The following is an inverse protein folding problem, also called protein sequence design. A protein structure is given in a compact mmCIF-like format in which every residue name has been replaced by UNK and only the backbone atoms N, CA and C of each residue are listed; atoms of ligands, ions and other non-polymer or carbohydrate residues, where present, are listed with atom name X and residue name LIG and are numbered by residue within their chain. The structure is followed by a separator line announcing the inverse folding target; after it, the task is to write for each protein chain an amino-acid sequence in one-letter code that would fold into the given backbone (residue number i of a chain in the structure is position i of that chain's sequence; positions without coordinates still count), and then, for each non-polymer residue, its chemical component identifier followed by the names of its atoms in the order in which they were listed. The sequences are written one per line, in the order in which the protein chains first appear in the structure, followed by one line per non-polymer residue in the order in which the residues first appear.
data_IF_689624190210
#
_entry.id   IF_689624190210
#
_cell.length_a   1.000
_cell.length_b   1.000
_cell.length_c   1.000
_cell.angle_alpha   90.00
_cell.angle_beta   90.00
_cell.angle_gamma   90.00
#
_symmetry.space_group_name_H-M   'P 1'
#
loop_
_entity.id
_entity.type
_entity.pdbx_description
1 polymer ?
#
# COMPACT_ATOMS: atom_id res chain seq x y z
N UNK A 1 44.86 -8.74 57.63
CA UNK A 1 44.49 -9.14 56.34
C UNK A 1 43.15 -9.63 55.94
N UNK A 2 42.03 -9.22 56.79
CA UNK A 2 40.83 -9.53 56.05
C UNK A 2 39.70 -8.52 55.72
N UNK A 3 39.35 -8.07 54.20
CA UNK A 3 38.78 -7.13 54.22
C UNK A 3 37.42 -7.67 53.72
N UNK A 4 36.05 -7.72 54.38
CA UNK A 4 34.88 -7.51 54.07
C UNK A 4 34.33 -6.62 53.19
N UNK A 5 34.29 -6.60 52.21
CA UNK A 5 33.19 -6.11 51.20
C UNK A 5 32.13 -6.32 50.73
N UNK A 6 30.56 -5.55 51.24
CA UNK A 6 29.76 -6.48 50.71
C UNK A 6 29.30 -5.92 49.18
N UNK A 7 28.46 -7.16 48.54
CA UNK A 7 28.05 -7.07 46.97
C UNK A 7 26.86 -6.41 47.24
N UNK A 8 26.50 -5.38 47.55
CA UNK A 8 24.66 -5.41 46.88
C UNK A 8 24.39 -5.28 45.53
N UNK A 9 23.48 -6.52 45.32
CA UNK A 9 22.53 -7.16 44.37
C UNK A 9 21.99 -5.42 44.30
N UNK A 10 22.24 -4.92 42.87
CA UNK A 10 21.52 -3.97 42.66
C UNK A 10 20.34 -5.22 41.25
N UNK A 11 19.14 -4.90 41.53
CA UNK A 11 18.17 -5.17 40.44
C UNK A 11 18.30 -4.10 39.16
N UNK A 12 19.11 -4.47 38.19
CA UNK A 12 18.48 -3.68 37.10
C UNK A 12 17.15 -4.55 36.85
N UNK A 13 16.40 -3.54 36.77
CA UNK A 13 15.05 -3.57 35.81
C UNK A 13 15.82 -2.99 34.86
N UNK A 14 15.66 -4.01 33.68
CA UNK A 14 15.33 -3.62 32.21
C UNK A 14 14.47 -2.98 31.94
N UNK A 15 14.29 -1.60 32.12
CA UNK A 15 12.86 -1.06 30.77
C UNK A 15 13.55 -1.19 29.71
N UNK A 16 12.98 -2.22 29.10
CA UNK A 16 13.08 -2.29 27.82
C UNK A 16 12.35 -1.96 26.80
N UNK A 17 12.85 -0.55 26.67
CA UNK A 17 12.56 0.09 25.48
C UNK A 17 12.59 -0.67 23.92
N UNK A 18 11.05 -0.99 24.04
CA UNK A 18 10.88 -1.99 22.41
C UNK A 18 11.27 -0.72 21.52
N UNK A 19 12.59 -0.69 20.85
CA UNK A 19 12.59 -0.37 19.96
C UNK A 19 11.53 -1.11 18.99
N UNK A 20 10.44 0.71 18.37
CA UNK A 20 10.08 0.33 17.50
C UNK A 20 10.65 0.27 16.28
N UNK A 21 10.05 -0.97 15.53
CA UNK A 21 11.06 -1.02 14.19
C UNK A 21 10.41 0.28 13.49
N UNK A 22 11.58 1.28 13.87
CA UNK A 22 11.99 2.44 13.12
C UNK A 22 11.70 1.85 11.37
N UNK A 23 10.29 1.62 10.30
CA UNK A 23 10.68 1.21 9.05
C UNK A 23 11.74 1.73 8.78
N UNK A 24 12.79 1.03 8.67
CA UNK A 24 14.19 1.21 7.90
C UNK A 24 13.75 1.99 6.30
N UNK A 25 14.19 2.83 6.48
CA UNK A 25 14.25 3.78 4.99
C UNK A 25 14.52 3.04 3.67
N UNK A 26 13.67 1.74 3.81
CA UNK A 26 13.21 1.51 2.06
C UNK A 26 12.67 3.15 1.29
N UNK A 27 13.57 3.60 0.81
CA UNK A 27 13.70 4.86 0.21
C UNK A 27 12.31 5.19 -0.22
N UNK A 28 11.65 5.75 0.61
CA UNK A 28 10.55 6.61 0.67
C UNK A 28 10.77 7.63 -0.25
N UNK A 29 10.60 7.16 -1.81
CA UNK A 29 10.57 7.24 -3.01
C UNK A 29 9.01 8.39 -3.41
N UNK A 30 9.50 9.76 -3.32
CA UNK A 30 8.46 10.64 -3.30
C UNK A 30 7.84 10.61 -5.18
N UNK A 31 6.60 10.04 -5.16
CA UNK A 31 6.31 9.44 -6.60
C UNK A 31 5.92 11.37 -6.94
N UNK A 32 6.42 11.95 -7.50
CA UNK A 32 6.25 12.95 -8.00
C UNK A 32 5.62 13.09 -9.54
N UNK A 33 4.50 13.80 -9.83
CA UNK A 33 3.91 13.46 -11.10
C UNK A 33 5.48 14.53 -11.71
N UNK A 34 6.18 13.79 -12.65
CA UNK A 34 7.41 15.30 -13.18
C UNK A 34 6.17 15.50 -14.55
N UNK A 35 5.74 16.98 -14.73
CA UNK A 35 5.04 17.35 -16.13
C UNK A 35 5.44 16.92 -17.15
N UNK A 36 6.19 15.63 -17.54
CA UNK A 36 6.65 15.66 -19.02
C UNK A 36 5.81 15.53 -20.28
N UNK A 37 4.62 15.80 -20.39
CA UNK A 37 4.36 16.45 -21.01
C UNK A 37 2.85 17.43 -20.72
N UNK A 38 2.50 18.94 -20.84
CA UNK A 38 1.36 19.48 -20.25
C UNK A 38 0.57 19.34 -21.67
N UNK A 39 1.00 18.60 -22.99
CA UNK A 39 0.24 18.89 -24.21
C UNK A 39 -0.34 17.64 -24.16
N UNK A 40 0.16 16.35 -23.48
CA UNK A 40 -0.78 14.89 -23.31
C UNK A 40 -2.28 15.21 -22.88
N UNK A 41 -2.39 15.99 -22.12
CA UNK A 41 -3.62 16.15 -21.55
C UNK A 41 -5.14 16.41 -22.27
N UNK A 42 -4.72 17.22 -23.36
CA UNK A 42 -5.96 16.87 -24.08
C UNK A 42 -6.33 15.45 -24.98
N UNK A 43 -5.77 14.33 -25.03
CA UNK A 43 -6.18 12.95 -25.18
C UNK A 43 -6.09 11.97 -24.35
N UNK A 44 -6.17 12.58 -22.98
CA UNK A 44 -5.67 11.66 -21.97
C UNK A 44 -7.64 10.94 -21.75
N UNK A 45 -8.48 10.26 -22.68
CA UNK A 45 -9.15 9.30 -22.30
C UNK A 45 -8.70 7.91 -22.49
N UNK A 46 -8.00 7.50 -21.71
CA UNK A 46 -7.69 6.25 -21.60
C UNK A 46 -9.03 5.28 -21.43
N UNK A 47 -9.07 3.99 -22.18
CA UNK A 47 -10.17 2.98 -22.15
C UNK A 47 -8.89 1.64 -22.35
N UNK A 48 -8.06 1.47 -21.46
CA UNK A 48 -7.11 0.20 -21.55
C UNK A 48 -7.60 -0.59 -21.58
N UNK A 49 -7.67 -1.59 -22.67
CA UNK A 49 -8.20 -2.63 -22.81
C UNK A 49 -7.13 -4.18 -22.39
N UNK A 50 -7.01 -4.57 -20.99
CA UNK A 50 -6.23 -5.41 -20.38
C UNK A 50 -7.09 -6.72 -20.85
N UNK A 51 -6.28 -7.50 -21.46
CA UNK A 51 -6.93 -8.81 -21.88
C UNK A 51 -6.68 -9.98 -20.65
N UNK A 52 -7.50 -10.89 -20.54
CA UNK A 52 -7.47 -11.34 -19.86
C UNK A 52 -6.59 -12.63 -20.27
N UNK A 53 -6.00 -13.02 -19.36
CA UNK A 53 -4.90 -13.98 -19.41
C UNK A 53 -4.97 -14.94 -18.15
N UNK A 54 -5.17 -16.38 -18.26
CA UNK A 54 -5.41 -17.55 -17.27
C UNK A 54 -3.74 -18.27 -17.22
N UNK A 55 -2.55 -18.25 -17.96
CA UNK A 55 -1.63 -18.90 -18.23
C UNK A 55 -0.87 -17.39 -18.62
N UNK A 56 0.61 -17.51 -18.00
CA UNK A 56 1.92 -17.13 -17.99
C UNK A 56 2.12 -17.22 -19.53
N UNK A 57 2.00 -16.41 -20.46
CA UNK A 57 2.42 -16.30 -21.80
C UNK A 57 2.12 -13.98 -22.49
N UNK A 58 2.73 -13.71 -22.19
CA UNK A 58 3.12 -12.69 -22.04
C UNK A 58 3.32 -11.54 -23.79
N UNK A 59 2.68 -11.44 -24.46
CA UNK A 59 2.70 -10.74 -25.65
C UNK A 59 4.75 -10.57 -26.27
N UNK A 60 4.76 -11.46 -27.27
CA UNK A 60 6.25 -11.69 -27.73
C UNK A 60 7.08 -9.93 -27.84
N UNK A 61 6.49 -8.79 -28.11
CA UNK A 61 7.00 -7.28 -27.71
C UNK A 61 7.13 -7.47 -26.10
N UNK A 62 6.67 -7.92 -25.33
CA UNK A 62 6.97 -7.46 -23.59
C UNK A 62 7.31 -8.14 -22.90
N UNK A 63 8.06 -9.52 -24.07
CA UNK A 63 9.09 -10.31 -22.83
C UNK A 63 10.42 -9.91 -22.51
N UNK A 64 10.90 -8.96 -23.48
CA UNK A 64 12.68 -8.25 -23.33
C UNK A 64 12.29 -7.02 -22.25
N UNK A 65 11.05 -6.60 -22.19
CA UNK A 65 10.50 -5.25 -21.15
C UNK A 65 10.46 -6.74 -20.09
N UNK A 66 9.57 -7.57 -20.10
CA UNK A 66 9.24 -7.91 -18.38
C UNK A 66 10.62 -8.10 -17.67
N UNK A 67 11.48 -8.80 -18.68
CA UNK A 67 13.17 -9.43 -18.31
C UNK A 67 13.68 -8.22 -17.51
N UNK A 68 13.83 -7.13 -18.29
CA UNK A 68 14.60 -6.05 -17.57
C UNK A 68 14.03 -5.54 -16.56
N UNK A 69 12.48 -5.72 -16.24
CA UNK A 69 11.93 -5.16 -15.25
C UNK A 69 12.43 -6.24 -14.17
N UNK A 70 12.05 -7.46 -14.04
CA UNK A 70 12.38 -8.44 -13.51
C UNK A 70 13.86 -8.09 -12.57
N UNK A 71 14.73 -8.46 -13.64
CA UNK A 71 16.54 -7.86 -13.11
C UNK A 71 16.47 -6.97 -12.16
N UNK A 72 15.97 -5.38 -12.43
CA UNK A 72 15.65 -4.48 -11.89
C UNK A 72 15.40 -4.43 -10.65
N UNK A 73 14.02 -5.32 -10.37
CA UNK A 73 12.89 -5.30 -9.57
C UNK A 73 14.07 -6.37 -8.40
N UNK A 74 14.60 -7.19 -8.57
CA UNK A 74 15.90 -8.07 -8.15
C UNK A 74 16.93 -7.74 -7.60
N UNK A 75 17.34 -6.48 -8.30
CA UNK A 75 18.72 -5.11 -7.88
C UNK A 75 18.21 -4.58 -6.77
N UNK A 76 16.98 -3.91 -7.60
CA UNK A 76 16.79 -2.87 -6.01
C UNK A 76 15.82 -3.50 -4.76
N UNK A 77 15.59 -4.98 -4.82
CA UNK A 77 14.97 -5.40 -3.61
C UNK A 77 14.97 -7.24 -3.93
N UNK A 78 16.64 -7.14 -3.72
CA UNK A 78 16.93 -8.37 -3.74
C UNK A 78 16.24 -9.24 -2.41
N UNK A 79 15.49 -9.13 -1.41
CA UNK A 79 14.71 -9.91 -0.96
C UNK A 79 12.97 -9.74 -0.83
N UNK A 80 12.72 -8.86 -1.82
CA UNK A 80 11.13 -8.78 -2.25
C UNK A 80 10.58 -9.92 -2.25
N UNK A 81 11.08 -10.88 -3.27
CA UNK A 81 10.43 -12.24 -2.69
C UNK A 81 10.43 -13.04 -1.22
N UNK A 82 11.26 -12.49 -0.27
CA UNK A 82 11.28 -12.98 1.14
C UNK A 82 9.85 -12.24 1.95
N UNK A 83 9.81 -11.47 1.72
CA UNK A 83 8.31 -10.49 2.61
C UNK A 83 7.32 -10.97 2.38
N UNK A 84 6.74 -10.76 2.94
CA UNK A 84 5.65 -11.82 3.13
C UNK A 84 4.51 -10.59 3.35
N UNK A 85 4.15 -9.55 3.41
CA UNK A 85 2.92 -8.40 3.44
C UNK A 85 2.81 -7.92 2.47
N UNK A 86 3.55 -8.39 1.13
CA UNK A 86 2.92 -7.69 -0.14
C UNK A 86 1.12 -8.06 -0.44
N UNK A 87 0.42 -7.24 -0.96
CA UNK A 87 -0.90 -6.99 -0.72
C UNK A 87 -1.34 -8.37 -1.83
N UNK A 88 -0.93 -9.11 -2.71
CA UNK A 88 -0.98 -10.35 -3.04
C UNK A 88 -1.14 -11.45 -1.65
N UNK A 89 -0.42 -11.57 -0.92
CA UNK A 89 0.14 -11.77 0.56
C UNK A 89 -0.95 -11.57 1.46
N UNK A 90 -1.14 -10.89 1.00
CA UNK A 90 -2.34 -10.08 2.53
C UNK A 90 -4.02 -10.70 1.61
N UNK A 91 -4.20 -10.43 0.58
CA UNK A 91 -5.43 -10.99 -0.11
C UNK A 91 -5.75 -12.45 -0.19
N UNK A 92 -4.72 -13.25 -0.05
CA UNK A 92 -4.50 -14.54 0.06
C UNK A 92 -4.91 -14.92 1.19
N UNK A 93 -3.67 -13.93 2.38
CA UNK A 93 -4.06 -14.56 3.82
C UNK A 93 -5.25 -14.59 4.53
N UNK A 94 -6.37 -13.48 3.82
CA UNK A 94 -7.44 -13.33 4.09
C UNK A 94 -8.84 -12.97 3.47
N UNK A 95 -8.58 -14.58 2.74
CA UNK A 95 -9.66 -14.90 1.51
C UNK A 95 -10.61 -13.90 1.40
N UNK A 96 -9.78 -12.73 0.54
CA UNK A 96 -10.00 -11.60 -0.17
C UNK A 96 -10.27 -10.81 0.67
N UNK A 97 -10.72 -10.76 1.95
CA UNK A 97 -10.62 -9.11 2.22
C UNK A 97 -9.83 -8.61 3.11
N UNK A 98 -9.69 -7.27 2.57
CA UNK A 98 -8.22 -6.10 2.75
C UNK A 98 -9.25 -5.30 4.07
N UNK A 99 -8.59 -4.89 4.94
CA UNK A 99 -9.11 -3.86 5.56
C UNK A 99 -8.28 -3.26 6.22
N UNK A 100 -8.50 -1.70 5.73
CA UNK A 100 -7.51 -0.19 5.98
C UNK A 100 -8.16 0.09 7.64
N UNK A 101 -6.39 0.97 7.47
CA UNK A 101 -6.90 1.77 8.72
C UNK A 101 -6.25 3.30 8.02
N UNK A 102 -7.53 4.23 8.08
CA UNK A 102 -7.20 5.59 7.23
C UNK A 102 -6.38 6.22 8.75
N UNK A 103 -5.07 6.81 8.29
CA UNK A 103 -4.79 7.53 9.14
C UNK A 103 -4.59 9.31 8.33
N UNK A 104 -6.13 9.92 8.98
CA UNK A 104 -6.54 11.36 8.59
C UNK A 104 -5.43 12.53 9.53
N UNK A 105 -4.04 12.83 8.88
CA UNK A 105 -3.42 13.70 9.31
C UNK A 105 -3.46 15.03 8.60
N UNK A 106 -5.06 15.18 8.84
CA UNK A 106 -5.65 16.70 8.22
C UNK A 106 -6.05 17.76 8.73
N UNK A 107 -6.28 19.04 8.47
CA UNK A 107 -7.23 20.24 9.52
C UNK A 107 -8.22 20.17 9.72
N UNK A 108 -8.81 19.67 8.48
CA UNK A 108 -10.48 19.37 7.78
C UNK A 108 -11.25 18.08 8.59
N UNK A 109 -12.41 18.48 8.87
CA UNK A 109 -13.19 17.51 9.59
C UNK A 109 -13.50 16.32 8.16
N UNK A 110 -13.64 14.86 9.08
CA UNK A 110 -13.90 13.88 7.97
C UNK A 110 -15.54 12.94 8.45
N UNK A 111 -15.96 13.57 7.20
CA UNK A 111 -17.86 13.40 7.48
C UNK A 111 -18.09 12.37 7.27
N UNK A 112 -18.95 11.77 7.31
CA UNK A 112 -19.64 10.38 7.26
C UNK A 112 -19.82 9.94 5.50
N UNK A 113 -19.67 10.99 4.66
CA UNK A 113 -19.96 11.14 3.43
C UNK A 113 -18.71 11.07 2.94
N UNK A 114 -18.11 11.80 3.74
CA UNK A 114 -16.21 11.55 3.03
C UNK A 114 -15.14 10.03 3.23
N UNK A 115 -15.95 9.47 4.28
CA UNK A 115 -15.01 8.31 4.89
C UNK A 115 -16.18 7.09 4.05
N UNK A 116 -17.37 7.46 3.69
CA UNK A 116 -18.27 6.47 2.89
C UNK A 116 -17.55 6.55 1.56
N UNK A 117 -17.31 7.56 0.55
CA UNK A 117 -16.68 7.74 -0.67
C UNK A 117 -15.24 7.45 -0.32
N UNK A 118 -14.22 7.56 0.68
CA UNK A 118 -13.40 6.82 0.76
C UNK A 118 -13.25 5.02 0.36
N UNK A 119 -14.18 4.36 1.01
CA UNK A 119 -13.94 3.24 1.15
C UNK A 119 -14.58 2.74 -0.12
N UNK A 120 -15.10 3.54 -1.07
CA UNK A 120 -15.64 3.20 -1.94
C UNK A 120 -14.29 3.39 -3.20
N UNK A 121 -13.81 4.36 -3.17
CA UNK A 121 -12.76 4.76 -4.12
C UNK A 121 -11.32 3.53 -3.39
N UNK A 122 -11.20 3.03 -2.55
CA UNK A 122 -10.43 1.78 -2.05
C UNK A 122 -10.51 0.53 -2.70
N UNK A 123 -11.88 0.26 -2.54
CA UNK A 123 -12.27 -0.95 -3.10
C UNK A 123 -12.19 -0.61 -4.90
N UNK A 124 -12.50 0.22 -5.00
CA UNK A 124 -12.56 0.51 -6.95
C UNK A 124 -11.29 0.46 -7.27
N UNK A 125 -10.44 0.79 -6.51
CA UNK A 125 -8.88 1.68 -7.40
C UNK A 125 -8.11 -0.27 -7.19
N UNK A 126 -8.28 -0.67 -6.07
CA UNK A 126 -7.59 -2.66 -5.55
C UNK A 126 -8.84 -3.32 -6.00
N UNK A 127 -9.95 -2.87 -6.65
CA UNK A 127 -10.37 -4.19 -7.67
C UNK A 127 -9.67 -4.11 -8.46
N UNK A 128 -9.66 -2.74 -9.71
CA UNK A 128 -8.49 -2.92 -11.40
C UNK A 128 -7.56 -3.52 -11.21
N UNK A 129 -6.63 -3.43 -10.10
CA UNK A 129 -5.48 -4.47 -9.68
C UNK A 129 -5.87 -5.72 -9.58
N UNK A 130 -6.77 -6.17 -8.69
CA UNK A 130 -7.17 -7.60 -7.97
C UNK A 130 -7.79 -8.62 -9.48
N UNK A 131 -8.55 -7.54 -9.94
CA UNK A 131 -8.57 -8.56 -11.26
C UNK A 131 -8.08 -8.95 -12.53
N UNK A 132 -6.82 -8.09 -12.19
CA UNK A 132 -5.26 -8.93 -13.61
C UNK A 132 -5.46 -10.81 -12.90
N UNK A 133 -5.71 -10.45 -11.60
CA UNK A 133 -5.24 -12.15 -11.14
C UNK A 133 -6.35 -13.01 -10.99
N UNK A 134 -7.51 -12.81 -11.06
CA UNK A 134 -8.27 -13.21 -11.17
C UNK A 134 -8.74 -14.81 -12.35
N UNK A 135 -8.53 -15.92 -11.62
CA UNK A 135 -8.46 -17.14 -12.63
C UNK A 135 -7.11 -17.08 -13.40
N UNK A 136 -5.83 -16.41 -13.51
CA UNK A 136 -4.57 -16.39 -13.80
C UNK A 136 -3.67 -17.39 -12.98
N UNK A 137 -3.06 -18.09 -13.78
CA UNK A 137 -1.94 -19.00 -13.14
C UNK A 137 -2.61 -19.75 -11.42
N UNK A 138 -4.04 -19.69 -11.24
CA UNK A 138 -4.63 -20.77 -10.45
C UNK A 138 -4.52 -19.90 -9.20
N UNK A 139 -4.39 -18.58 -9.25
CA UNK A 139 -4.38 -17.47 -8.10
C UNK A 139 -5.92 -17.55 -7.78
N UNK A 140 -6.18 -17.95 -6.23
CA UNK A 140 -7.00 -19.07 -4.98
C UNK A 140 -8.67 -18.24 -5.01
N UNK A 141 -8.06 -16.85 -5.03
CA UNK A 141 -9.37 -15.80 -4.87
C UNK A 141 -10.08 -15.18 -5.88
N UNK A 142 -11.21 -15.18 -5.50
CA UNK A 142 -12.10 -14.36 -7.06
C UNK A 142 -13.17 -13.72 -6.67
N UNK A 143 -13.22 -13.17 -5.37
CA UNK A 143 -13.94 -11.89 -4.90
C UNK A 143 -12.87 -11.18 -3.95
N UNK A 144 -12.94 -9.84 -4.07
CA UNK A 144 -12.22 -8.79 -3.35
C UNK A 144 -13.28 -7.94 -2.31
N UNK A 145 -12.79 -7.72 -1.12
CA UNK A 145 -13.93 -7.04 -0.28
C UNK A 145 -12.76 -6.18 0.58
N UNK A 146 -12.91 -4.45 0.38
CA UNK A 146 -12.23 -4.12 1.23
C UNK A 146 -12.99 -3.03 2.19
N UNK A 147 -12.65 -2.86 3.22
CA UNK A 147 -13.10 -2.32 4.87
C UNK A 147 -12.33 -1.13 5.08
N UNK A 148 -12.76 -0.48 5.96
CA UNK A 148 -12.47 0.17 6.72
C UNK A 148 -12.49 0.40 8.24
N UNK A 149 -11.74 -0.03 8.95
CA UNK A 149 -12.01 -0.87 10.17
C UNK A 149 -11.48 0.33 11.18
N UNK A 150 -10.84 1.25 10.89
CA UNK A 150 -10.38 2.81 11.82
C UNK A 150 -10.28 4.32 11.39
N UNK A 151 -9.92 4.77 11.82
CA UNK A 151 -9.35 6.05 11.56
C UNK A 151 -8.59 6.45 12.74
N UNK A 152 -7.41 7.33 12.56
CA UNK A 152 -6.43 7.87 13.51
C UNK A 152 -6.52 9.50 12.68
N UNK A 153 -6.49 10.34 13.54
CA UNK A 153 -6.85 11.88 13.78
C UNK A 153 -5.83 12.19 15.11
N UNK A 154 -5.47 13.71 14.50
CA UNK A 154 -4.67 14.21 15.43
C UNK A 154 -5.81 14.41 16.65
N UNK A 155 -7.49 14.91 16.54
CA UNK A 155 -8.37 14.93 17.30
C UNK A 155 -9.66 14.78 17.06
N UNK A 156 -10.08 13.33 18.03
CA UNK A 156 -11.63 13.43 17.87
C UNK A 156 -12.85 13.60 17.07
N UNK A 157 -12.56 15.31 17.52
CA UNK A 157 -13.41 16.24 16.80
C UNK A 157 -13.67 16.62 15.33
N UNK A 158 -12.17 15.71 14.59
CA UNK A 158 -12.28 16.02 13.61
C UNK A 158 -13.57 14.85 13.08
N UNK A 159 -13.61 13.86 13.17
CA UNK A 159 -14.41 13.11 13.21
C UNK A 159 -16.10 13.41 13.40
N UNK A 160 -17.07 13.45 11.90
CA UNK A 160 -18.27 13.72 12.23
C UNK A 160 -19.20 12.79 11.63
N UNK A 161 -19.99 12.70 12.45
CA UNK A 161 -21.24 12.06 12.03
C UNK A 161 -20.89 10.21 12.88
N UNK A 162 -21.66 9.73 12.34
CA UNK A 162 -21.77 7.48 12.61
C UNK A 162 -20.29 7.35 12.85
N UNK A 163 -19.98 6.86 13.64
CA UNK A 163 -18.56 5.83 13.86
C UNK A 163 -18.59 4.45 14.02
N UNK A 164 -19.88 4.03 14.28
CA UNK A 164 -20.34 2.86 14.73
C UNK A 164 -19.37 1.63 13.46
N UNK A 165 -18.59 1.07 13.86
CA UNK A 165 -17.88 -0.08 13.29
C UNK A 165 -16.54 0.43 12.83
N UNK A 166 -16.17 1.56 13.19
CA UNK A 166 -14.86 2.17 12.94
C UNK A 166 -14.20 2.33 14.84
N UNK A 167 -13.05 1.71 14.70
CA UNK A 167 -12.10 2.22 16.05
C UNK A 167 -11.56 3.88 15.37
N UNK A 168 -11.02 4.65 16.40
CA UNK A 168 -11.13 5.81 16.59
C UNK A 168 -9.94 6.28 17.36
N UNK A 169 -8.85 6.40 16.59
CA UNK A 169 -7.39 6.77 16.97
C UNK A 169 -7.05 8.47 17.48
N UNK A 170 -6.26 8.62 18.98
CA UNK A 170 -5.99 10.17 19.09
C UNK A 170 -4.90 10.33 19.12
N UNK A 171 -3.75 8.61 19.31
CA UNK A 171 -2.48 8.15 18.88
C UNK A 171 -1.76 8.59 17.84
N UNK A 172 -0.33 9.20 18.09
CA UNK A 172 0.63 9.80 16.97
C UNK A 172 1.80 8.48 16.81
N UNK A 173 2.51 8.59 15.93
CA UNK A 173 3.63 8.02 15.78
C UNK A 173 4.64 9.02 16.37
N UNK A 174 6.27 8.71 16.28
CA UNK A 174 6.78 9.68 16.82
C UNK A 174 7.59 11.01 16.27
N UNK A 175 7.02 11.00 15.18
CA UNK A 175 6.69 11.96 14.44
C UNK A 175 5.48 13.07 14.51
N UNK A 176 4.62 12.95 15.39
CA UNK A 176 3.12 13.46 15.70
C UNK A 176 2.65 12.92 14.82
N UNK A 177 2.73 12.28 13.54
CA UNK A 177 0.87 11.96 12.71
C UNK A 177 0.29 10.99 13.04
N UNK A 178 -0.99 11.42 13.35
CA UNK A 178 -1.91 10.13 13.94
C UNK A 178 -1.62 9.04 13.33
N UNK A 179 -1.84 7.75 14.14
CA UNK A 179 -1.13 6.54 13.87
C UNK A 179 -2.74 5.09 14.68
N UNK A 180 -2.86 4.12 14.00
CA UNK A 180 -3.79 3.33 14.22
C UNK A 180 -2.87 2.58 15.44
N UNK A 181 -3.69 1.53 16.02
CA UNK A 181 -3.34 0.50 16.88
C UNK A 181 -2.43 -0.20 16.36
N UNK A 182 -0.98 -0.06 16.56
CA UNK A 182 0.46 -0.99 15.95
C UNK A 182 0.13 -2.98 16.27
N UNK A 183 -0.44 -2.82 17.54
CA UNK A 183 -0.80 -4.43 17.84
C UNK A 183 -1.84 -5.31 16.69
N UNK A 184 -2.61 -4.38 16.23
CA UNK A 184 -3.67 -4.58 15.03
C UNK A 184 -3.37 -4.60 14.00
N UNK A 185 -2.03 -4.25 13.67
CA UNK A 185 -1.11 -4.25 12.10
C UNK A 185 -1.00 -5.50 11.75
N UNK A 186 -1.39 -6.10 10.59
CA UNK A 186 -0.64 -7.22 10.09
C UNK A 186 1.00 -7.11 10.03
N UNK A 187 1.18 -6.17 9.10
CA UNK A 187 2.72 -6.11 8.89
C UNK A 187 3.61 -6.10 9.69
N UNK A 188 3.31 -5.99 10.92
CA UNK A 188 4.30 -6.24 12.46
C UNK A 188 3.64 -7.61 12.78
N UNK A 189 3.05 -8.05 12.69
CA UNK A 189 2.54 -9.36 13.00
C UNK A 189 2.25 -10.96 11.81
N UNK A 190 3.85 -10.83 11.62
CA UNK A 190 3.41 -11.87 10.34
C UNK A 190 3.12 -13.05 10.28
N UNK A 191 3.87 -13.49 11.84
CA UNK A 191 3.94 -14.86 12.43
C UNK A 191 2.24 -15.16 12.94
N UNK A 192 1.23 -14.19 12.35
CA UNK A 192 -0.56 -14.60 12.39
C UNK A 192 -0.29 -14.32 13.68
N UNK A 193 0.43 -13.72 15.35
CA UNK A 193 -0.26 -13.47 16.11
C UNK A 193 -0.47 -11.69 16.55
N UNK A 194 -2.05 -11.91 16.49
CA UNK A 194 -2.53 -10.66 16.58
C UNK A 194 -3.08 -10.62 18.03
N UNK A 195 -2.96 -10.99 19.22
CA UNK A 195 -3.97 -11.43 20.48
C UNK A 195 -4.21 -10.51 21.15
N UNK A 196 -2.75 -9.03 20.89
CA UNK A 196 -2.69 -8.03 22.06
C UNK A 196 -3.73 -6.96 20.91
N UNK A 197 -4.03 -6.95 19.77
CA UNK A 197 -5.49 -6.06 19.53
C UNK A 197 -6.66 -5.74 20.21
N UNK A 198 -6.75 -4.99 20.85
CA UNK A 198 -7.35 -4.32 21.84
C UNK A 198 -9.17 -4.82 21.28
N UNK A 199 -9.30 -4.12 19.98
CA UNK A 199 -10.94 -4.39 19.71
C UNK A 199 -10.69 -6.30 19.10
N UNK A 200 -9.95 -6.48 19.27
CA UNK A 200 -9.98 -8.42 19.21
C UNK A 200 -9.75 -8.41 17.49
N UNK A 201 -10.64 -8.73 16.75
CA UNK A 201 -10.54 -9.80 15.05
C UNK A 201 -10.81 -8.28 14.67
N UNK A 202 -12.15 -7.59 14.59
CA UNK A 202 -12.76 -6.75 13.99
C UNK A 202 -12.13 -5.36 13.53
N UNK A 203 -11.17 -5.12 14.56
CA UNK A 203 -10.11 -4.05 14.48
C UNK A 203 -8.67 -4.12 13.66
N UNK A 204 -8.56 -5.57 13.07
CA UNK A 204 -7.12 -5.86 12.86
C UNK A 204 -7.35 -5.02 11.39
N UNK A 205 -6.21 -4.53 10.92
CA UNK A 205 -5.97 -4.22 9.54
C UNK A 205 -4.65 -4.32 8.60
N UNK A 206 -4.75 -4.69 7.06
CA UNK A 206 -4.39 -5.46 6.63
C UNK A 206 -3.02 -3.87 5.86
N UNK A 207 -3.56 -3.14 5.66
CA UNK A 207 -2.96 -1.67 5.25
C UNK A 207 -3.86 -0.50 5.56
N UNK A 208 -2.83 0.63 5.36
CA UNK A 208 -3.27 2.00 5.98
C UNK A 208 -3.19 3.38 4.41
N UNK A 209 -4.17 3.71 4.33
CA UNK A 209 -4.30 4.75 3.83
C UNK A 209 -4.05 6.32 4.41
N UNK A 210 -3.04 6.65 4.10
CA UNK A 210 -2.35 7.69 4.80
C UNK A 210 -2.52 9.25 4.32
N UNK A 211 -3.29 10.08 4.39
CA UNK A 211 -4.00 11.61 3.94
C UNK A 211 -3.38 12.52 5.36
N UNK A 212 -2.20 13.01 3.91
CA UNK A 212 -0.61 13.39 5.20
C UNK A 212 -1.14 15.14 4.45
N UNK A 213 -1.13 16.37 5.21
CA UNK A 213 -1.50 17.20 5.17
C UNK A 213 -0.14 18.02 4.50
N UNK A 214 1.40 16.82 4.94
CA UNK A 214 2.11 17.71 4.36
C UNK A 214 2.44 17.11 2.84
N UNK A 215 1.64 16.59 2.16
CA UNK A 215 1.47 16.52 0.76
C UNK A 215 0.70 17.15 0.38
N UNK A 216 0.14 17.81 1.11
CA UNK A 216 -1.03 18.99 0.43
C UNK A 216 -0.63 19.51 -0.83
N UNK A 217 -1.29 20.01 -2.42
CA UNK A 217 -0.41 21.01 -2.99
C UNK A 217 0.76 19.75 -3.89
N UNK A 218 1.05 19.18 -3.86
CA UNK A 218 1.48 18.17 -4.43
C UNK A 218 1.01 17.06 -5.26
N UNK A 219 1.72 16.84 -6.73
CA UNK A 219 1.18 15.99 -7.42
C UNK A 219 1.62 14.70 -7.06
N UNK A 220 1.87 14.00 -6.10
CA UNK A 220 2.40 12.83 -5.91
C UNK A 220 2.16 11.96 -4.46
N UNK A 221 2.70 10.85 -4.19
CA UNK A 221 2.27 10.24 -3.08
C UNK A 221 3.69 9.08 -3.21
N UNK A 222 3.42 8.44 -1.88
CA UNK A 222 4.06 7.01 -1.43
C UNK A 222 3.71 6.07 -1.79
N UNK A 223 3.89 4.79 -1.71
CA UNK A 223 2.77 3.59 -1.65
C UNK A 223 4.53 2.26 -1.60
N UNK A 224 3.76 1.22 -0.72
CA UNK A 224 4.56 0.38 -0.50
C UNK A 224 3.22 -1.16 -0.01
N UNK A 225 3.81 -1.78 0.21
CA UNK A 225 3.29 -3.39 1.14
C UNK A 225 2.45 -2.89 2.53
N UNK A 226 2.77 -1.58 3.07
CA UNK A 226 2.23 -1.10 4.29
C UNK A 226 0.89 -0.18 3.81
N UNK A 227 0.88 0.32 2.61
CA UNK A 227 0.24 1.30 1.95
C UNK A 227 0.14 2.36 1.27
N UNK A 228 -0.26 3.18 0.99
CA UNK A 228 -0.41 4.74 0.23
C UNK A 228 -0.42 6.11 1.17
N UNK A 229 0.21 6.81 0.46
CA UNK A 229 0.05 8.09 1.17
C UNK A 229 -0.16 8.96 0.34
N UNK A 230 -0.67 9.89 0.18
CA UNK A 230 -1.42 11.07 -0.58
C UNK A 230 -1.86 12.18 0.40
N UNK A 231 -1.74 13.46 -0.54
CA UNK A 231 -2.31 14.95 -0.76
C UNK A 231 -3.96 14.67 0.22
N UNK A 232 -4.44 15.03 1.20
CA UNK A 232 -5.55 14.61 0.97
C UNK A 232 -6.70 15.48 0.36
N UNK A 233 -6.14 16.79 -0.27
CA UNK A 233 -6.74 17.69 -1.65
C UNK A 233 -7.04 16.94 -2.83
N UNK A 234 -5.94 16.05 -3.27
CA UNK A 234 -5.95 15.39 -4.15
C UNK A 234 -7.02 14.27 -3.99
N UNK A 235 -6.32 13.32 -3.47
CA UNK A 235 -7.27 12.55 -2.88
C UNK A 235 -9.14 12.21 -2.77
N UNK A 236 -9.13 13.72 -1.78
CA UNK A 236 -10.34 13.70 -1.70
C UNK A 236 -11.49 15.09 -3.32
N UNK A 237 -10.04 15.47 -3.88
CA UNK A 237 -10.76 15.52 -5.34
C UNK A 237 -11.16 14.66 -6.62
N UNK A 238 -10.48 13.74 -6.26
CA UNK A 238 -10.46 12.80 -7.06
C UNK A 238 -11.02 11.52 -6.73
N UNK A 239 -11.84 11.09 -5.20
CA UNK A 239 -12.12 10.29 -4.67
C UNK A 239 -13.58 9.59 -5.58
N UNK A 240 -13.80 10.16 -6.60
CA UNK A 240 -14.83 9.78 -7.18
C UNK A 240 -14.85 9.38 -8.90
N UNK A 241 -13.63 9.93 -9.03
CA UNK A 241 -13.33 8.66 -10.44
C UNK A 241 -12.85 7.84 -10.20
N UNK A 242 -13.32 7.09 -11.23
CA UNK A 242 -12.94 5.71 -11.99
C UNK A 242 -11.35 5.78 -11.51
N UNK A 243 -10.84 5.99 -12.18
CA UNK A 243 -9.21 6.05 -11.91
C UNK A 243 -8.51 7.30 -11.50
N UNK A 244 -8.47 7.30 -9.96
CA UNK A 244 -7.89 7.62 -8.90
C UNK A 244 -6.05 7.77 -9.83
N UNK A 245 -5.86 8.57 -10.54
CA UNK A 245 -4.16 7.78 -10.62
C UNK A 245 -3.45 7.80 -9.94
N UNK A 246 -2.84 8.12 -8.72
CA UNK A 246 -1.47 8.53 -8.40
C UNK A 246 -2.11 7.52 -6.53
N UNK A 247 -3.20 7.25 -6.48
CA UNK A 247 -3.77 6.00 -5.62
C UNK A 247 -3.15 4.72 -6.46
N UNK A 248 -3.76 4.26 -7.60
CA UNK A 248 -3.50 3.65 -8.95
C UNK A 248 -2.13 2.95 -8.78
N UNK A 249 -0.92 3.93 -8.83
CA UNK A 249 0.34 4.02 -8.77
C UNK A 249 0.87 3.89 -7.72
N UNK A 250 0.14 4.13 -6.41
CA UNK A 250 1.29 3.61 -4.69
C UNK A 250 0.52 2.20 -4.49
N UNK A 251 -0.43 1.71 -5.01
CA UNK A 251 -1.21 0.75 -5.24
C UNK A 251 -0.58 -0.87 -5.92
N UNK A 252 0.52 -0.03 -7.28
CA UNK A 252 0.96 -0.87 -7.26
C UNK A 252 2.20 -1.01 -6.78
N UNK A 253 3.17 -0.43 -5.87
CA UNK A 253 3.70 -0.59 -5.13
C UNK A 253 3.51 -1.86 -4.11
N UNK A 254 2.38 -1.85 -3.36
CA UNK A 254 1.97 -2.32 -2.75
C UNK A 254 1.54 -4.07 -3.41
N UNK A 255 1.51 -4.04 -4.64
CA UNK A 255 2.05 -6.03 -5.56
C UNK A 255 3.33 -5.94 -5.64
N UNK A 256 4.52 -4.96 -5.49
CA UNK A 256 5.89 -5.43 -5.26
C UNK A 256 6.51 -4.60 -6.51
N UNK A 257 5.57 -4.04 -7.90
CA UNK A 257 5.93 -3.53 -8.74
C UNK A 257 7.24 -2.08 -8.82
N UNK A 258 7.71 -1.63 -9.45
CA UNK A 258 8.90 -0.90 -9.30
C UNK A 258 8.59 0.47 -10.00
N UNK A 259 8.97 1.63 -9.68
CA UNK A 259 8.79 2.71 -9.84
C UNK A 259 9.97 2.93 -10.96
N UNK A 260 9.90 4.10 -11.97
CA UNK A 260 10.44 4.43 -13.28
C UNK A 260 10.58 5.99 -13.63
N UNK A 261 11.72 6.35 -12.84
CA UNK A 261 11.63 7.83 -13.43
C UNK A 261 13.03 7.93 -14.18
N UNK A 262 14.35 6.97 -13.82
CA UNK A 262 15.52 7.09 -14.85
C UNK A 262 15.78 6.15 -15.77
N UNK A 263 14.63 5.42 -16.28
CA UNK A 263 15.01 4.60 -17.16
C UNK A 263 13.39 3.99 -17.67
N UNK A 264 13.26 3.49 -18.99
CA UNK A 264 12.18 2.71 -19.47
C UNK A 264 12.43 1.34 -20.28
N UNK A 265 11.84 0.40 -19.46
CA UNK A 265 11.88 -0.92 -20.41
C UNK A 265 11.95 -0.91 -22.28
N UNK A 266 12.21 -1.59 -22.56
CA UNK A 266 12.55 -1.39 -24.17
C UNK A 266 11.22 -1.70 -24.81
N UNK A 267 10.56 -0.67 -25.71
CA UNK A 267 9.58 -0.71 -26.57
C UNK A 267 8.21 -0.25 -25.57
N UNK A 268 8.37 -0.22 -24.15
CA UNK A 268 7.25 0.22 -23.78
C UNK A 268 7.11 2.50 -23.54
N UNK A 269 6.19 2.45 -23.15
CA UNK A 269 6.46 4.28 -23.67
C UNK A 269 5.24 5.16 -22.61
N UNK A 270 3.88 4.04 -22.14
CA UNK A 270 2.84 4.77 -21.44
C UNK A 270 2.61 3.14 -20.37
N UNK A 271 2.51 3.14 -19.53
CA UNK A 271 1.91 2.45 -18.37
C UNK A 271 2.07 2.99 -16.77
N UNK A 272 1.06 2.78 -15.92
CA UNK A 272 1.02 3.61 -14.97
C UNK A 272 2.01 3.77 -13.82
N UNK A 273 2.88 2.70 -13.85
CA UNK A 273 4.04 2.42 -12.82
C UNK A 273 5.29 3.45 -13.52
N UNK A 274 5.13 3.77 -14.54
CA UNK A 274 5.90 5.28 -15.15
C UNK A 274 5.47 5.94 -14.84
N UNK A 275 5.13 7.03 -13.50
CA UNK A 275 4.49 8.14 -13.22
C UNK A 275 4.38 9.11 -13.98
N UNK A 276 2.79 9.60 -14.54
CA UNK A 276 2.46 11.05 -15.27
C UNK A 276 2.46 10.03 -16.60
N UNK A 277 3.05 9.10 -17.03
CA UNK A 277 2.95 8.32 -18.45
C UNK A 277 1.43 7.76 -18.67
N UNK A 278 0.86 7.10 -18.16
CA UNK A 278 -0.26 6.73 -17.81
C UNK A 278 -1.16 7.05 -16.60
N UNK A 279 -2.86 7.56 -16.62
CA UNK A 279 -3.86 7.76 -16.01
C UNK A 279 -4.95 6.54 -15.15
N UNK A 280 -3.93 5.26 -16.06
CA UNK A 280 -4.96 4.31 -15.70
C UNK A 280 -4.60 3.07 -15.74
N UNK A 281 -4.25 1.39 -15.40
CA UNK A 281 -3.42 0.46 -15.07
C UNK A 281 -3.73 -0.11 -16.44
N UNK A 282 -2.31 -0.51 -17.79
CA UNK A 282 -2.38 -0.45 -18.62
C UNK A 282 -2.49 -2.13 -18.28
N UNK A 283 -2.03 -3.15 -20.39
CA UNK A 283 -1.54 -3.84 -20.61
C UNK A 283 -0.18 -4.44 -19.56
N UNK A 284 0.98 -3.61 -19.95
CA UNK A 284 1.75 -3.65 -19.48
C UNK A 284 1.55 -3.85 -18.23
N UNK A 285 1.54 -3.04 -17.21
CA UNK A 285 1.41 -2.84 -15.94
C UNK A 285 0.62 -4.12 -15.29
N UNK A 286 -0.19 -4.98 -15.80
CA UNK A 286 -0.76 -6.21 -15.85
C UNK A 286 0.06 -7.07 -15.67
N UNK A 287 0.72 -7.24 -17.07
CA UNK A 287 2.25 -8.08 -17.04
C UNK A 287 3.06 -8.43 -16.42
N UNK A 288 3.42 -6.83 -15.90
CA UNK A 288 4.18 -6.61 -14.49
C UNK A 288 3.77 -7.64 -13.46
N UNK A 289 1.99 -7.36 -13.03
CA UNK A 289 1.44 -7.77 -12.00
C UNK A 289 1.86 -9.59 -11.99
N UNK A 290 1.21 -9.66 -13.34
CA UNK A 290 0.88 -11.18 -13.80
C UNK A 290 2.75 -12.07 -13.49
N UNK A 291 3.38 -11.51 -13.87
CA UNK A 291 4.74 -11.79 -13.69
C UNK A 291 5.70 -11.84 -12.07
N UNK A 292 5.04 -10.81 -11.23
CA UNK A 292 5.50 -10.89 -10.03
C UNK A 292 4.78 -11.95 -9.32
N UNK A 293 3.19 -12.47 -9.27
CA UNK A 293 2.80 -13.21 -9.21
C UNK A 293 3.18 -14.79 -9.47
N UNK A 294 3.72 -15.29 -10.48
CA UNK A 294 4.44 -16.26 -10.69
C UNK A 294 5.40 -16.47 -10.13
N UNK A 295 6.24 -15.51 -9.61
CA UNK A 295 7.60 -15.33 -8.85
C UNK A 295 6.94 -15.52 -7.28
N UNK A 296 5.89 -15.12 -7.21
CA UNK A 296 5.64 -15.31 -5.41
C UNK A 296 5.01 -16.55 -5.16
N UNK A 297 4.42 -16.69 -6.29
CA UNK A 297 4.00 -18.26 -6.31
C UNK A 297 4.61 -19.47 -6.01
N UNK A 298 6.12 -19.27 -6.87
CA UNK A 298 6.87 -20.49 -6.97
C UNK A 298 8.14 -20.31 -5.60
N UNK A 299 8.26 -19.06 -4.79
CA UNK A 299 8.81 -18.73 -3.75
C UNK A 299 7.96 -19.01 -2.40
N UNK A 300 6.51 -19.27 -2.67
CA UNK A 300 5.75 -19.70 -1.10
C UNK A 300 4.88 -21.00 -1.63
N UNK A 301 4.84 -21.53 -2.73
CA UNK A 301 4.55 -22.72 -2.99
C UNK A 301 3.06 -22.62 -3.03
N UNK A 302 2.41 -21.72 -3.21
CA UNK A 302 1.02 -21.49 -3.76
C UNK A 302 0.39 -22.40 -5.21
#
# INVERSE_FOLDING_TARGET
MVKFESFIAALAVSTGVLAHPTIKHVDRRFCALEERNLFAREELTSRATIPKATKWNPPSNMVTALDQVWKQTMKENPQGLQDKNWLTDQIIANNGNINYCVRWNHKGKSTAAARASTVKALQRSLQKWFDVLVGFEGFPVTKLNVNVVGYAVKNKNLIEGDTTGLDIYTTTNPDGVPECDTRCYRALHLNGDMSQCPGGKDSRYDISLWLDEELTGQFGGYGYNWGQELGPDYFLNNVNLDNIHILLHEMGHGFGLLDFYDWTPQGQTNFIMMAGSATEITEFDAWMLRQWYVKLKAARGW
#
